data_IF_734350195002
#
_entry.id   IF_734350195002
#
_cell.length_a   1.000
_cell.length_b   1.000
_cell.length_c   1.000
_cell.angle_alpha   90.00
_cell.angle_beta   90.00
_cell.angle_gamma   90.00
#
_symmetry.space_group_name_H-M   'P 1'
#
loop_
_entity.id
_entity.type
_entity.pdbx_description
1 polymer ?
#
# COMPACT_ATOMS: atom_id res chain seq x y z
N UNK A 1 58.52 -19.85 -43.78
CA UNK A 1 58.82 -18.16 -43.29
C UNK A 1 57.34 -17.31 -44.11
N UNK A 2 57.07 -17.96 -44.86
CA UNK A 2 55.72 -17.43 -45.84
C UNK A 2 54.39 -18.13 -44.92
N UNK A 3 54.44 -18.91 -44.00
CA UNK A 3 52.82 -19.40 -43.29
C UNK A 3 52.82 -18.44 -41.85
N UNK A 4 54.04 -18.67 -41.57
CA UNK A 4 53.55 -17.67 -39.60
C UNK A 4 53.33 -15.78 -39.82
N UNK A 5 53.69 -15.69 -41.47
CA UNK A 5 53.39 -13.92 -41.64
C UNK A 5 51.97 -14.11 -42.23
N UNK A 6 51.35 -15.51 -42.72
CA UNK A 6 49.91 -15.68 -42.67
C UNK A 6 48.99 -15.55 -41.54
N UNK A 7 49.69 -16.52 -40.88
CA UNK A 7 49.13 -16.83 -39.41
C UNK A 7 48.90 -15.17 -38.41
N UNK A 8 50.22 -14.83 -38.81
CA UNK A 8 49.70 -13.82 -37.75
C UNK A 8 49.17 -12.44 -38.63
N UNK A 9 49.24 -12.49 -39.95
CA UNK A 9 47.61 -12.12 -40.22
C UNK A 9 46.51 -12.04 -39.87
N UNK A 10 46.25 -13.60 -39.86
CA UNK A 10 44.47 -14.03 -39.57
C UNK A 10 44.67 -13.71 -38.25
N UNK A 11 45.32 -13.89 -37.02
CA UNK A 11 45.30 -13.21 -35.81
C UNK A 11 44.98 -11.79 -35.73
N UNK A 12 45.69 -10.87 -36.65
CA UNK A 12 45.34 -9.97 -36.28
C UNK A 12 44.11 -9.68 -36.45
N UNK A 13 43.63 -9.95 -38.22
CA UNK A 13 41.80 -9.68 -38.60
C UNK A 13 41.31 -10.26 -37.43
N UNK A 14 41.28 -11.43 -36.87
CA UNK A 14 40.64 -11.88 -35.93
C UNK A 14 40.21 -11.35 -34.48
N UNK A 15 41.31 -10.40 -33.97
CA UNK A 15 41.53 -9.25 -32.81
C UNK A 15 40.59 -8.28 -32.93
N UNK A 16 41.07 -7.78 -34.57
CA UNK A 16 40.65 -6.72 -34.54
C UNK A 16 38.75 -6.82 -34.64
N UNK A 17 38.31 -8.48 -35.43
CA UNK A 17 37.08 -8.61 -35.51
C UNK A 17 36.19 -8.47 -34.06
N UNK A 18 37.35 -9.26 -32.88
CA UNK A 18 36.74 -9.01 -31.59
C UNK A 18 36.57 -7.65 -30.85
N UNK A 19 37.98 -6.90 -31.34
CA UNK A 19 37.81 -5.30 -30.64
C UNK A 19 36.26 -4.80 -31.22
N UNK A 20 35.82 -5.16 -32.32
CA UNK A 20 35.14 -4.24 -32.94
C UNK A 20 33.54 -4.66 -31.67
N UNK A 21 33.62 -5.92 -32.09
CA UNK A 21 32.41 -7.16 -31.11
C UNK A 21 32.45 -6.64 -29.79
N UNK A 22 33.18 -6.36 -29.24
CA UNK A 22 33.29 -6.33 -27.67
C UNK A 22 32.91 -4.73 -27.48
N UNK A 23 33.70 -3.62 -28.44
CA UNK A 23 32.97 -2.09 -28.33
C UNK A 23 31.49 -1.73 -28.76
N UNK A 24 30.97 -2.84 -29.48
CA UNK A 24 29.55 -2.95 -29.85
C UNK A 24 28.82 -3.77 -28.58
N UNK A 25 28.81 -4.54 -28.09
CA UNK A 25 28.51 -5.22 -26.98
C UNK A 25 28.70 -4.32 -25.81
N UNK A 26 29.93 -3.63 -25.15
CA UNK A 26 29.89 -2.32 -24.35
C UNK A 26 29.08 -1.16 -24.76
N UNK A 27 28.97 -0.81 -26.02
CA UNK A 27 27.90 0.09 -25.98
C UNK A 27 26.55 0.09 -26.08
N UNK A 28 25.81 -1.64 -26.05
CA UNK A 28 24.86 -2.30 -25.92
C UNK A 28 24.70 -1.99 -24.21
N UNK A 29 25.42 -3.18 -24.01
CA UNK A 29 25.62 -2.66 -22.09
C UNK A 29 25.05 -1.35 -21.62
N UNK A 30 26.03 -0.39 -22.23
CA UNK A 30 25.85 1.08 -21.64
C UNK A 30 24.16 1.84 -21.66
N UNK A 31 23.73 1.19 -23.29
CA UNK A 31 22.38 1.74 -23.68
C UNK A 31 21.15 0.62 -22.98
N UNK A 32 21.45 -0.22 -22.33
CA UNK A 32 20.64 -1.12 -22.11
C UNK A 32 20.81 -0.29 -20.11
N UNK A 33 21.78 -0.07 -19.56
CA UNK A 33 21.98 0.84 -18.57
C UNK A 33 21.10 1.78 -18.33
N UNK A 34 21.31 2.49 -19.25
CA UNK A 34 20.36 3.65 -19.51
C UNK A 34 18.91 4.16 -19.33
N UNK A 35 18.71 2.70 -19.95
CA UNK A 35 17.19 2.87 -20.66
C UNK A 35 16.70 2.00 -19.11
N UNK A 36 17.39 1.15 -18.20
CA UNK A 36 17.11 0.62 -17.17
C UNK A 36 17.00 1.91 -16.29
N UNK A 37 17.51 2.65 -16.09
CA UNK A 37 18.24 3.51 -15.24
C UNK A 37 16.62 5.07 -15.33
N UNK A 38 16.29 5.00 -16.42
CA UNK A 38 15.40 5.69 -16.80
C UNK A 38 14.02 4.95 -16.64
N UNK A 39 13.59 4.04 -16.71
CA UNK A 39 12.48 2.94 -16.58
C UNK A 39 12.11 3.16 -15.00
N UNK A 40 13.37 2.48 -14.10
CA UNK A 40 13.47 2.20 -12.56
C UNK A 40 12.83 4.06 -12.24
N UNK A 41 13.41 5.26 -12.69
CA UNK A 41 13.29 6.63 -12.04
C UNK A 41 11.63 6.91 -12.32
N UNK A 42 10.93 6.44 -13.11
CA UNK A 42 9.79 6.51 -13.85
C UNK A 42 8.85 5.35 -12.43
N UNK A 43 9.53 4.69 -12.96
CA UNK A 43 8.63 3.84 -11.94
C UNK A 43 8.13 4.15 -10.37
N UNK A 44 9.38 4.28 -9.98
CA UNK A 44 9.60 5.14 -8.67
C UNK A 44 9.21 6.70 -8.54
N UNK A 45 8.93 7.76 -9.46
CA UNK A 45 7.99 8.47 -9.64
C UNK A 45 6.62 8.46 -9.63
N UNK A 46 6.19 7.38 -10.33
CA UNK A 46 5.05 6.69 -10.34
C UNK A 46 4.43 6.37 -9.25
N UNK A 47 5.30 5.74 -8.83
CA UNK A 47 4.61 4.76 -7.03
C UNK A 47 4.44 5.49 -6.01
N UNK A 48 5.76 6.65 -6.03
CA UNK A 48 5.46 7.39 -5.00
C UNK A 48 4.36 9.04 -5.24
N UNK A 49 4.22 9.20 -6.74
CA UNK A 49 2.36 10.21 -6.72
C UNK A 49 1.22 9.04 -6.14
N UNK A 50 1.56 7.85 -6.68
CA UNK A 50 0.17 7.25 -6.56
C UNK A 50 0.14 6.72 -5.10
N UNK A 51 1.40 6.41 -3.98
CA UNK A 51 1.07 6.84 -2.98
C UNK A 51 0.70 7.90 -1.89
N UNK A 52 1.23 9.08 -2.44
CA UNK A 52 0.49 10.17 -1.91
C UNK A 52 -1.00 10.73 -2.71
N UNK A 53 -1.25 10.36 -3.64
CA UNK A 53 -2.65 10.51 -4.20
C UNK A 53 -3.74 9.34 -3.10
N UNK A 54 -3.07 7.97 -2.91
CA UNK A 54 -4.05 7.36 -2.44
C UNK A 54 -4.35 7.80 -0.82
N UNK A 55 -3.08 8.06 -0.44
CA UNK A 55 -3.25 9.15 0.95
C UNK A 55 -4.28 10.11 0.99
N UNK A 56 -4.03 11.18 0.05
CA UNK A 56 -5.20 11.98 -0.04
C UNK A 56 -6.70 11.49 -0.37
N UNK A 57 -7.02 10.27 -0.83
CA UNK A 57 -7.89 9.51 -0.62
C UNK A 57 -8.79 9.08 0.25
N UNK A 58 -7.60 8.55 1.48
CA UNK A 58 -7.83 8.21 2.49
C UNK A 58 -8.15 9.38 3.52
N UNK A 59 -7.44 10.22 3.58
CA UNK A 59 -8.07 11.22 4.44
C UNK A 59 -9.10 11.76 4.00
N UNK A 60 -9.61 11.93 2.41
CA UNK A 60 -11.46 12.60 2.10
C UNK A 60 -12.21 11.37 2.49
N UNK A 61 -11.93 10.01 2.59
CA UNK A 61 -12.75 8.73 3.08
C UNK A 61 -13.11 8.61 4.29
N UNK A 62 -11.83 8.75 5.14
CA UNK A 62 -11.49 8.22 6.45
C UNK A 62 -12.05 9.33 7.53
N UNK A 63 -11.63 10.54 7.31
CA UNK A 63 -11.66 11.90 8.20
C UNK A 63 -12.71 12.42 8.05
N UNK A 64 -13.32 12.56 9.55
CA UNK A 64 -14.78 13.55 9.42
C UNK A 64 -14.14 14.96 9.32
N UNK A 65 -12.78 15.06 9.29
CA UNK A 65 -12.99 16.61 9.29
C UNK A 65 -11.85 17.08 7.56
N UNK A 66 -11.95 16.43 6.96
CA UNK A 66 -11.12 16.81 5.71
C UNK A 66 -12.03 17.34 4.78
N UNK A 67 -11.31 18.67 4.45
CA UNK A 67 -11.99 19.90 3.57
C UNK A 67 -12.00 19.20 1.92
N UNK A 68 -12.85 18.54 1.11
CA UNK A 68 -12.88 17.90 -0.31
C UNK A 68 -12.27 19.13 -1.00
N UNK A 69 -12.34 20.48 -0.82
CA UNK A 69 -11.39 21.58 -1.84
C UNK A 69 -10.30 21.19 -1.17
N UNK A 70 -9.79 21.13 -0.14
CA UNK A 70 -8.44 21.06 0.23
C UNK A 70 -7.60 19.52 -0.08
N UNK A 71 -8.22 18.68 -0.89
CA UNK A 71 -8.18 17.50 -0.82
C UNK A 71 -7.90 17.48 -2.40
N UNK A 72 -8.95 18.13 -3.41
CA UNK A 72 -8.79 17.96 -4.90
C UNK A 72 -7.58 19.18 -4.96
N UNK A 73 -7.46 19.90 -4.03
CA UNK A 73 -6.12 21.38 -4.19
C UNK A 73 -4.64 20.33 -4.04
N UNK A 74 -4.76 19.12 -3.41
CA UNK A 74 -3.58 18.38 -3.04
C UNK A 74 -3.21 17.96 -3.97
N UNK A 75 -4.29 16.97 -4.97
CA UNK A 75 -4.53 16.06 -5.75
C UNK A 75 -3.56 17.05 -7.35
N UNK A 76 -4.22 18.36 -7.47
CA UNK A 76 -3.61 19.47 -8.22
C UNK A 76 -2.98 19.47 -8.27
N UNK A 77 -1.55 19.64 -7.18
CA UNK A 77 -0.35 19.71 -7.08
C UNK A 77 0.29 18.57 -7.55
N UNK A 78 -0.11 17.75 -7.24
CA UNK A 78 0.10 15.67 -7.13
C UNK A 78 0.74 15.92 -8.80
N UNK A 79 -0.69 16.44 -9.61
CA UNK A 79 -0.81 16.47 -10.42
C UNK A 79 0.55 17.08 -11.97
N UNK A 80 0.43 18.69 -10.90
CA UNK A 80 1.66 19.29 -11.70
C UNK A 80 3.11 19.36 -10.89
N UNK A 81 3.50 18.15 -9.93
CA UNK A 81 4.91 17.83 -9.83
C UNK A 81 5.97 18.13 -10.63
N UNK A 82 6.58 18.62 -10.40
CA UNK A 82 8.63 18.49 -11.19
C UNK A 82 9.09 17.59 -10.08
N UNK A 83 9.58 16.15 -10.65
CA UNK A 83 10.89 15.72 -9.91
C UNK A 83 12.22 16.43 -10.21
N UNK A 84 13.13 16.96 -9.71
CA UNK A 84 14.84 17.34 -9.30
C UNK A 84 15.16 16.76 -9.61
N UNK A 85 16.52 16.89 -9.83
CA UNK A 85 17.38 15.88 -9.80
C UNK A 85 18.77 16.71 -8.33
N UNK A 86 18.68 15.16 -7.27
CA UNK A 86 18.85 15.68 -6.04
C UNK A 86 20.20 16.89 -6.23
N UNK A 87 21.40 16.30 -7.14
CA UNK A 87 22.43 17.19 -7.23
C UNK A 87 22.56 18.88 -7.89
N UNK A 88 21.27 19.34 -7.63
CA UNK A 88 20.96 20.68 -8.56
C UNK A 88 20.20 21.08 -7.35
N UNK A 89 20.23 20.73 -6.45
CA UNK A 89 19.77 21.47 -4.84
C UNK A 89 20.38 21.33 -4.12
N UNK A 90 21.03 19.93 -3.62
CA UNK A 90 22.05 19.48 -3.20
C UNK A 90 23.71 20.23 -3.12
N UNK A 91 24.01 20.15 -4.40
CA UNK A 91 25.27 19.74 -4.84
C UNK A 91 26.31 19.10 -4.53
N UNK A 92 27.37 19.11 -3.72
CA UNK A 92 28.23 18.15 -3.39
C UNK A 92 28.29 17.54 -2.63
N UNK A 93 26.70 17.82 -1.34
CA UNK A 93 26.13 16.86 -0.81
C UNK A 93 25.20 15.95 -1.16
N UNK A 94 25.29 15.71 -2.09
CA UNK A 94 24.14 14.45 -2.83
C UNK A 94 24.45 13.26 -2.50
N UNK A 95 25.96 13.22 -2.45
CA UNK A 95 26.63 11.69 -2.38
C UNK A 95 26.99 11.62 -0.89
N UNK A 96 26.72 12.40 0.14
CA UNK A 96 26.89 12.23 1.24
C UNK A 96 25.73 11.30 1.89
N UNK A 97 24.72 12.60 1.46
CA UNK A 97 23.24 12.14 1.84
C UNK A 97 23.02 11.04 0.63
N UNK A 98 23.31 10.50 -0.34
CA UNK A 98 22.92 9.19 -0.72
C UNK A 98 23.26 7.98 -0.14
N UNK A 99 25.04 7.92 0.86
CA UNK A 99 25.50 6.97 1.32
C UNK A 99 24.62 7.07 2.43
N UNK A 100 24.14 8.13 3.14
CA UNK A 100 23.49 7.82 4.47
C UNK A 100 22.67 7.30 4.24
N UNK A 101 21.41 7.13 3.32
CA UNK A 101 20.33 6.76 3.04
C UNK A 101 20.79 5.84 2.59
N UNK A 102 21.43 4.85 1.83
CA UNK A 102 21.53 3.96 1.55
C UNK A 102 21.99 3.11 2.82
N UNK A 103 23.25 3.02 3.54
CA UNK A 103 23.50 2.58 4.97
C UNK A 103 22.06 2.80 5.64
N UNK A 104 21.04 3.33 5.70
CA UNK A 104 19.76 2.99 6.34
C UNK A 104 18.63 1.99 5.64
N UNK A 105 19.01 2.16 4.55
CA UNK A 105 18.10 1.19 4.05
C UNK A 105 18.94 -0.34 3.97
N UNK A 106 20.10 -0.38 3.87
CA UNK A 106 20.65 -1.64 4.10
C UNK A 106 20.95 -2.16 5.72
N UNK A 107 20.36 -1.71 7.01
CA UNK A 107 20.23 -1.77 8.13
C UNK A 107 18.86 -1.23 8.64
N UNK A 108 17.88 -2.34 8.30
CA UNK A 108 16.87 -2.17 9.02
C UNK A 108 16.62 -2.67 9.95
N UNK A 109 17.49 -3.12 11.01
CA UNK A 109 17.38 -3.06 12.66
C UNK A 109 18.03 -1.68 12.97
N UNK A 110 18.48 -0.54 12.48
CA UNK A 110 18.54 0.54 13.24
C UNK A 110 17.29 1.49 12.98
N UNK A 111 16.79 1.42 11.38
CA UNK A 111 15.75 1.97 11.43
C UNK A 111 14.53 1.46 12.32
N UNK A 112 14.01 -0.03 12.75
CA UNK A 112 13.25 0.08 13.07
C UNK A 112 13.74 0.95 15.23
N UNK A 113 14.80 0.39 15.49
CA UNK A 113 15.05 1.44 16.85
C UNK A 113 14.74 2.42 16.62
N UNK A 114 14.98 3.20 15.74
CA UNK A 114 14.59 4.11 15.28
C UNK A 114 13.29 5.00 15.27
N UNK A 115 12.54 4.44 14.94
CA UNK A 115 10.75 4.69 14.67
C UNK A 115 10.73 4.12 16.00
N UNK A 116 10.78 3.04 16.95
CA UNK A 116 10.03 2.77 17.83
C UNK A 116 10.57 3.65 19.42
N UNK A 117 12.34 4.69 19.06
CA UNK A 117 12.59 5.52 19.90
C UNK A 117 11.89 6.65 19.34
N UNK A 118 11.20 7.39 18.27
CA UNK A 118 10.85 8.32 17.71
C UNK A 118 9.41 8.20 18.21
N UNK A 119 8.41 6.94 18.10
CA UNK A 119 7.43 6.83 19.22
C UNK A 119 7.32 7.33 20.59
N UNK A 120 8.18 7.23 21.28
CA UNK A 120 8.32 7.77 22.57
C UNK A 120 8.26 9.13 22.72
N UNK A 121 8.66 9.99 22.10
CA UNK A 121 8.84 11.59 21.59
C UNK A 121 7.24 12.02 21.28
N UNK A 122 7.27 11.81 19.71
CA UNK A 122 5.93 12.21 19.32
C UNK A 122 5.16 11.08 18.33
N UNK A 123 3.99 11.06 18.55
CA UNK A 123 3.13 9.61 17.92
C UNK A 123 3.24 10.49 16.38
N UNK A 124 2.55 11.62 16.40
CA UNK A 124 2.70 12.64 15.09
C UNK A 124 3.66 12.21 14.25
N UNK A 125 5.01 12.73 14.90
CA UNK A 125 5.94 13.02 14.25
C UNK A 125 6.64 11.61 13.88
N UNK A 126 6.45 10.51 14.22
CA UNK A 126 6.79 8.98 13.96
C UNK A 126 5.76 8.89 13.18
N UNK A 127 4.55 8.81 12.43
CA UNK A 127 3.38 8.66 11.62
C UNK A 127 3.88 9.02 9.98
N UNK A 128 4.55 10.35 10.31
CA UNK A 128 5.00 10.95 9.10
C UNK A 128 6.27 10.69 8.49
N UNK A 129 7.43 10.12 9.94
CA UNK A 129 8.32 9.72 9.46
C UNK A 129 8.93 8.41 9.36
N UNK A 130 7.25 7.20 9.30
CA UNK A 130 7.60 5.76 8.90
C UNK A 130 6.86 5.94 7.52
N UNK A 131 6.32 6.75 7.57
CA UNK A 131 5.76 7.20 5.98
C UNK A 131 6.96 7.27 5.25
N UNK A 132 7.34 8.78 5.21
CA UNK A 132 8.73 8.83 4.68
C UNK A 132 9.74 8.14 4.70
N UNK A 133 9.56 7.12 5.48
CA UNK A 133 10.78 6.19 5.42
C UNK A 133 10.60 5.14 4.04
N UNK A 134 9.13 4.69 4.48
CA UNK A 134 8.62 3.34 3.57
C UNK A 134 8.53 3.92 2.03
N UNK A 135 8.54 5.14 2.20
CA UNK A 135 8.14 5.73 0.39
C UNK A 135 9.36 6.32 -0.03
N UNK A 136 10.39 6.94 0.67
CA UNK A 136 11.60 7.49 0.04
C UNK A 136 12.80 6.51 0.65
N UNK A 137 12.74 6.08 1.12
CA UNK A 137 14.01 5.07 1.64
C UNK A 137 13.94 3.42 0.92
N UNK A 138 12.99 2.73 0.96
CA UNK A 138 12.21 1.69 0.17
C UNK A 138 11.44 1.50 -0.73
N UNK A 139 11.30 2.91 -1.11
CA UNK A 139 10.59 3.13 -2.39
C UNK A 139 9.08 2.30 -2.78
N UNK A 140 7.94 2.40 -1.70
CA UNK A 140 7.29 1.54 -1.69
C UNK A 140 6.96 0.11 -2.27
N UNK A 141 8.32 -0.70 -1.79
CA UNK A 141 8.67 -2.42 -2.35
C UNK A 141 8.04 -2.15 -3.48
N UNK A 142 9.27 -1.27 -4.68
CA UNK A 142 8.90 -1.41 -5.79
C UNK A 142 9.89 -2.46 -6.81
N UNK A 143 10.95 -2.27 -6.10
CA UNK A 143 11.72 -3.49 -6.03
C UNK A 143 11.42 -4.85 -5.51
N UNK A 144 12.76 -5.87 -5.71
CA UNK A 144 12.08 -7.39 -4.64
C UNK A 144 13.44 -7.05 -3.33
N UNK A 145 13.77 -5.96 -3.73
CA UNK A 145 14.84 -6.44 -2.65
C UNK A 145 14.73 -5.33 -1.09
N UNK A 146 13.87 -4.39 -1.89
CA UNK A 146 13.07 -3.74 -0.61
C UNK A 146 12.20 -3.74 -0.07
N UNK A 147 11.52 -4.97 -0.40
CA UNK A 147 10.66 -5.41 0.58
C UNK A 147 11.24 -6.56 1.28
N UNK A 148 12.51 -7.29 1.20
CA UNK A 148 13.55 -8.09 2.00
C UNK A 148 13.58 -6.95 2.94
N UNK A 149 14.11 -5.65 2.86
CA UNK A 149 14.16 -4.99 3.56
C UNK A 149 12.84 -4.43 4.39
N UNK A 150 11.98 -4.37 4.34
CA UNK A 150 10.83 -3.68 4.64
C UNK A 150 10.37 -5.36 6.20
N UNK A 151 10.53 -6.27 5.25
CA UNK A 151 9.76 -7.73 5.95
C UNK A 151 10.88 -7.60 6.97
N UNK A 152 12.12 -7.09 6.77
CA UNK A 152 13.18 -7.41 8.34
C UNK A 152 13.38 -5.87 8.79
N UNK A 153 12.56 -5.12 8.62
CA UNK A 153 12.50 -4.05 9.58
C UNK A 153 10.78 -4.61 10.14
N UNK A 154 10.04 -4.91 9.57
CA UNK A 154 8.78 -5.31 10.36
C UNK A 154 8.91 -6.48 11.07
N UNK A 155 9.65 -6.93 10.93
CA UNK A 155 10.33 -8.38 12.05
C UNK A 155 10.68 -7.68 13.10
N UNK A 156 11.33 -6.46 13.09
CA UNK A 156 12.88 -6.34 13.95
C UNK A 156 11.32 -5.05 14.97
N UNK A 157 10.48 -4.45 14.13
CA UNK A 157 9.31 -3.86 15.11
C UNK A 157 8.35 -4.65 16.16
N UNK A 158 8.17 -5.92 15.06
CA UNK A 158 7.10 -6.97 15.89
C UNK A 158 8.41 -7.38 17.30
N UNK A 159 9.43 -7.73 17.00
CA UNK A 159 10.13 -7.58 18.42
C UNK A 159 10.16 -6.82 19.15
N UNK A 160 10.38 -5.39 19.16
CA UNK A 160 10.58 -4.71 19.75
C UNK A 160 9.06 -3.35 20.29
N UNK A 161 8.04 -3.72 19.66
CA UNK A 161 6.73 -3.40 19.99
C UNK A 161 5.37 -4.20 20.77
N UNK A 162 5.27 -5.34 19.64
CA UNK A 162 4.33 -6.57 19.91
C UNK A 162 4.86 -7.94 20.59
N UNK A 163 5.69 -7.96 20.40
CA UNK A 163 6.71 -8.91 21.45
C UNK A 163 6.68 -8.26 22.94
N UNK A 164 7.13 -7.33 23.24
CA UNK A 164 7.31 -6.32 24.55
C UNK A 164 5.91 -6.06 25.23
N UNK A 165 4.51 -6.09 24.20
CA UNK A 165 3.47 -5.14 24.61
C UNK A 165 2.63 -6.17 25.41
N UNK A 166 2.06 -6.11 26.63
CA UNK A 166 0.85 -6.44 27.44
C UNK A 166 -0.63 -6.23 26.40
N UNK A 167 -0.57 -5.36 25.56
CA UNK A 167 -2.10 -5.22 24.84
C UNK A 167 -1.40 -5.01 23.50
N UNK A 168 -1.04 -6.04 22.60
CA UNK A 168 -1.05 -6.23 21.11
C UNK A 168 -1.98 -5.42 20.33
N UNK A 169 -2.69 -6.10 20.65
CA UNK A 169 -4.68 -5.75 20.20
C UNK A 169 -4.88 -3.89 20.16
N UNK A 170 -4.11 -3.52 20.72
CA UNK A 170 -4.10 -1.65 21.13
C UNK A 170 -3.63 -1.21 19.85
N UNK A 171 -2.13 -1.63 20.22
CA UNK A 171 -1.28 -1.00 18.85
C UNK A 171 -1.70 -1.38 17.44
N UNK A 172 -1.97 -2.44 17.14
CA UNK A 172 -2.54 -2.89 16.03
C UNK A 172 -3.96 -2.13 15.45
N UNK A 173 -4.91 -1.14 16.70
CA UNK A 173 -6.46 -0.75 16.03
C UNK A 173 -6.04 0.24 15.53
N UNK A 174 -5.23 1.04 16.33
CA UNK A 174 -5.61 2.73 15.96
C UNK A 174 -4.28 3.06 15.23
N UNK A 175 -3.49 2.24 14.45
CA UNK A 175 -2.43 3.03 13.90
C UNK A 175 -1.16 3.63 14.73
N UNK A 176 -1.34 3.09 16.24
CA UNK A 176 -0.87 3.97 16.64
C UNK A 176 0.78 3.61 16.78
N UNK A 177 1.06 2.45 16.48
CA UNK A 177 2.28 2.57 16.59
C UNK A 177 3.27 2.19 15.27
N UNK A 178 4.52 2.14 15.37
CA UNK A 178 5.54 2.55 13.83
C UNK A 178 5.42 1.32 13.35
N UNK A 179 5.32 -0.20 13.84
CA UNK A 179 4.70 -1.49 13.27
C UNK A 179 3.47 -1.54 12.26
N UNK A 180 2.51 -0.80 12.81
CA UNK A 180 0.98 -1.05 12.42
C UNK A 180 1.01 -0.08 11.22
N UNK A 181 1.91 1.35 11.16
CA UNK A 181 1.94 2.10 10.17
C UNK A 181 2.85 1.80 8.91
N UNK A 182 3.75 0.91 9.04
CA UNK A 182 4.76 0.21 8.13
C UNK A 182 3.89 -0.50 7.61
N UNK A 183 3.48 -1.76 8.48
CA UNK A 183 2.71 -2.88 8.33
C UNK A 183 1.73 -2.33 7.01
N UNK A 184 0.83 -1.70 7.66
CA UNK A 184 -0.37 -0.85 6.56
C UNK A 184 0.06 -0.33 5.52
N UNK A 185 1.08 0.50 5.28
CA UNK A 185 1.65 1.17 3.81
C UNK A 185 2.34 -0.23 3.25
N UNK A 186 2.50 -1.26 3.82
CA UNK A 186 3.25 -2.21 3.33
C UNK A 186 1.91 -2.95 2.40
N UNK A 187 0.92 -3.55 2.98
CA UNK A 187 -0.54 -4.50 2.45
C UNK A 187 -0.72 -3.25 1.70
N UNK A 188 -1.18 -2.12 1.44
CA UNK A 188 -1.98 -1.47 0.68
C UNK A 188 -0.55 -1.17 -0.11
N UNK A 189 0.34 -1.46 -0.80
CA UNK A 189 1.01 -1.85 -1.68
C UNK A 189 0.78 -2.77 -2.69
N UNK A 190 0.68 -4.08 -1.94
CA UNK A 190 0.47 -5.71 -2.71
C UNK A 190 -0.18 -5.55 -3.39
N UNK A 191 -0.36 -5.77 -4.67
CA UNK A 191 -1.37 -5.97 -5.78
C UNK A 191 -2.42 -7.01 -5.66
N UNK A 192 -1.18 -8.45 -4.94
CA UNK A 192 -2.07 -9.69 -4.86
C UNK A 192 -3.23 -9.51 -3.75
N UNK A 193 -2.40 -8.90 -2.80
CA UNK A 193 -3.82 -8.80 -1.66
C UNK A 193 -5.01 -7.98 -2.03
N UNK A 194 -4.97 -7.08 -3.23
CA UNK A 194 -6.49 -6.89 -4.32
C UNK A 194 -7.00 -7.32 -4.91
N UNK A 195 -6.23 -8.43 -5.64
CA UNK A 195 -6.75 -9.40 -6.38
C UNK A 195 -7.53 -10.39 -5.23
N UNK A 196 -6.97 -10.64 -4.28
CA UNK A 196 -7.49 -11.57 -3.97
C UNK A 196 -8.83 -10.74 -2.71
N UNK A 197 -8.61 -9.71 -2.31
CA UNK A 197 -10.03 -9.14 -1.48
C UNK A 197 -11.28 -9.31 -2.84
N UNK A 198 -10.70 -8.72 -3.81
CA UNK A 198 -11.37 -8.44 -5.16
C UNK A 198 -12.19 -9.81 -5.03
N UNK A 199 -11.57 -10.79 -5.64
CA UNK A 199 -12.20 -12.45 -5.60
C UNK A 199 -12.92 -12.44 -5.04
N UNK A 200 -12.25 -12.63 -3.83
CA UNK A 200 -13.26 -13.25 -2.17
C UNK A 200 -14.51 -12.56 -1.96
N UNK A 201 -14.49 -11.25 -2.10
CA UNK A 201 -15.74 -10.44 -1.80
C UNK A 201 -16.59 -9.62 -3.54
N UNK A 202 -15.99 -9.82 -4.54
CA UNK A 202 -16.51 -9.32 -5.43
C UNK A 202 -17.93 -9.63 -5.74
N UNK A 203 -18.12 -11.05 -5.64
CA UNK A 203 -19.63 -11.69 -6.00
C UNK A 203 -20.72 -11.30 -4.97
N UNK A 204 -20.10 -11.69 -3.22
CA UNK A 204 -20.88 -11.52 -1.93
C UNK A 204 -21.34 -10.11 -2.13
N UNK A 205 -20.44 -8.78 -2.49
CA UNK A 205 -21.15 -7.80 -2.43
C UNK A 205 -21.75 -7.53 -3.62
N UNK A 206 -21.45 -8.04 -5.21
CA UNK A 206 -22.56 -7.53 -6.11
C UNK A 206 -23.82 -8.05 -5.56
N UNK A 207 -24.05 -9.32 -5.14
CA UNK A 207 -25.28 -9.92 -4.71
C UNK A 207 -25.89 -9.36 -3.84
N UNK A 208 -25.49 -8.57 -2.94
CA UNK A 208 -25.80 -7.65 -1.67
C UNK A 208 -26.28 -6.44 -2.36
N UNK A 209 -25.44 -6.09 -3.35
CA UNK A 209 -25.98 -4.49 -4.25
C UNK A 209 -27.20 -4.97 -5.42
N UNK A 210 -27.37 -6.52 -5.53
CA UNK A 210 -29.07 -6.29 -6.76
C UNK A 210 -30.22 -6.80 -5.91
N UNK A 211 -29.91 -6.76 -4.79
CA UNK A 211 -30.60 -7.54 -3.77
C UNK A 211 -31.95 -6.01 -3.07
N UNK A 212 -32.45 -5.07 -4.08
CA UNK A 212 -32.81 -3.47 -3.98
C UNK A 212 -34.22 -3.54 -2.84
N UNK A 213 -34.44 -4.82 -2.02
CA UNK A 213 -35.34 -4.59 -1.30
C UNK A 213 -35.18 -5.00 0.30
N UNK A 214 -33.83 -5.77 0.62
CA UNK A 214 -33.32 -6.16 1.90
C UNK A 214 -32.92 -4.88 2.90
N UNK A 215 -34.14 -4.86 3.75
CA UNK A 215 -33.21 -4.67 4.79
C UNK A 215 -32.89 -5.41 6.02
N UNK A 216 -31.59 -5.35 6.30
CA UNK A 216 -30.65 -6.37 7.28
C UNK A 216 -30.82 -6.15 8.61
N UNK A 217 -31.52 -5.45 8.73
CA UNK A 217 -31.61 -4.12 10.31
C UNK A 217 -31.64 -5.66 10.92
N UNK A 218 -30.82 -6.32 12.28
CA UNK A 218 -31.37 -7.00 13.31
C UNK A 218 -31.58 -6.20 14.47
N UNK A 219 -31.49 -5.66 14.84
CA UNK A 219 -32.17 -4.15 15.39
C UNK A 219 -33.95 -4.37 15.17
N UNK A 220 -34.82 -5.14 16.04
CA UNK A 220 -36.05 -5.10 15.93
C UNK A 220 -36.73 -3.54 15.96
N UNK A 221 -36.15 -2.53 16.62
CA UNK A 221 -36.91 -1.09 16.43
C UNK A 221 -35.99 -0.36 15.67
N UNK A 222 -35.41 -0.89 14.57
CA UNK A 222 -35.00 -0.04 13.42
C UNK A 222 -35.59 -0.51 12.26
N UNK A 223 -35.52 -2.45 12.31
CA UNK A 223 -36.37 -2.75 11.18
C UNK A 223 -37.83 -2.27 10.73
N UNK A 224 -38.59 -2.11 11.90
CA UNK A 224 -39.90 -1.50 11.85
C UNK A 224 -40.05 -0.36 11.09
N UNK A 225 -38.91 1.01 11.32
CA UNK A 225 -39.19 2.09 11.34
C UNK A 225 -38.96 2.36 10.02
N UNK A 226 -38.17 0.98 8.87
CA UNK A 226 -37.94 1.93 7.43
C UNK A 226 -39.13 1.87 6.73
N UNK A 227 -39.99 0.84 7.63
CA UNK A 227 -41.63 0.04 6.73
C UNK A 227 -42.47 1.64 6.37
N UNK A 228 -43.16 1.65 5.36
CA UNK A 228 -43.96 3.02 5.46
C UNK A 228 -45.22 2.29 6.55
N UNK A 229 -45.80 3.77 7.03
CA UNK A 229 -47.27 3.22 8.01
C UNK A 229 -47.82 2.07 7.71
N UNK A 230 -48.31 2.03 6.53
CA UNK A 230 -49.42 1.45 6.33
C UNK A 230 -48.88 -0.21 6.13
N UNK A 231 -47.07 -0.53 5.38
CA UNK A 231 -46.62 -1.66 5.33
C UNK A 231 -45.95 -2.02 6.79
N UNK A 232 -45.81 -1.06 7.65
CA UNK A 232 -45.64 -1.69 9.01
C UNK A 232 -46.99 -2.03 9.56
N UNK A 233 -47.48 -1.95 9.67
CA UNK A 233 -49.46 -2.15 10.17
C UNK A 233 -49.44 -3.61 9.38
N UNK A 234 -49.27 -4.08 8.18
CA UNK A 234 -49.55 -5.24 7.59
C UNK A 234 -48.61 -6.31 7.74
N UNK A 235 -47.14 -6.01 7.90
CA UNK A 235 -46.07 -6.72 8.30
C UNK A 235 -45.79 -7.20 9.66
N UNK A 236 -46.55 -6.06 10.21
CA UNK A 236 -45.86 -6.51 12.15
C UNK A 236 -47.24 -6.30 13.35
N UNK A 237 -48.19 -6.03 12.59
CA UNK A 237 -49.28 -5.64 13.05
C UNK A 237 -49.22 -3.99 14.03
N UNK A 238 -50.01 -3.80 15.16
CA UNK A 238 -50.26 -3.06 15.86
C UNK A 238 -49.27 -2.87 17.10
N UNK A 239 -48.32 -1.53 16.79
CA UNK A 239 -47.36 -1.37 17.96
C UNK A 239 -48.07 -1.65 19.22
N UNK A 240 -47.20 -2.64 19.81
CA UNK A 240 -47.53 -2.52 21.48
C UNK A 240 -48.11 -3.89 21.67
N UNK A 241 -48.24 -4.79 20.79
CA UNK A 241 -49.45 -6.27 21.10
C UNK A 241 -48.27 -7.53 21.31
N UNK A 242 -48.65 -8.47 21.90
CA UNK A 242 -47.87 -9.38 21.53
C UNK A 242 -47.52 -9.98 20.24
N UNK A 243 -48.27 -10.00 19.39
CA UNK A 243 -48.27 -10.27 18.39
C UNK A 243 -47.05 -9.49 17.50
N UNK A 244 -46.96 -8.03 17.30
CA UNK A 244 -45.63 -7.67 17.30
C UNK A 244 -44.81 -8.07 17.25
N UNK A 245 -44.47 -7.94 18.60
CA UNK A 245 -43.32 -8.75 19.29
C UNK A 245 -42.88 -9.66 18.46
N UNK A 246 -43.79 -10.60 18.62
CA UNK A 246 -43.57 -12.35 17.84
C UNK A 246 -43.55 -12.06 16.26
N UNK A 247 -44.05 -11.12 15.46
CA UNK A 247 -43.54 -11.09 14.33
C UNK A 247 -42.47 -10.58 13.97
N UNK A 248 -42.26 -9.00 14.81
CA UNK A 248 -40.82 -8.86 15.05
C UNK A 248 -39.13 -9.72 14.91
N UNK A 249 -39.26 -10.74 16.21
CA UNK A 249 -38.74 -12.12 16.17
C UNK A 249 -38.41 -13.08 15.17
N UNK A 250 -39.89 -13.12 14.41
CA UNK A 250 -39.59 -13.83 13.31
C UNK A 250 -39.04 -13.02 12.16
N UNK A 251 -39.26 -11.88 12.16
CA UNK A 251 -38.87 -10.95 11.24
C UNK A 251 -37.08 -10.96 11.36
N UNK A 252 -36.41 -11.30 12.42
CA UNK A 252 -35.29 -11.11 13.37
C UNK A 252 -34.71 -12.97 13.09
N UNK A 253 -35.35 -13.43 13.40
CA UNK A 253 -34.92 -14.88 12.97
C UNK A 253 -34.50 -15.08 11.25
N UNK A 254 -35.43 -14.71 10.19
CA UNK A 254 -35.46 -14.84 8.67
C UNK A 254 -34.30 -13.28 8.44
N UNK A 255 -33.61 -12.93 9.02
CA UNK A 255 -32.74 -11.85 8.59
C UNK A 255 -31.79 -12.57 9.16
N UNK A 256 -31.78 -13.12 10.12
CA UNK A 256 -30.43 -13.83 10.29
C UNK A 256 -30.14 -15.16 9.64
N UNK A 257 -30.76 -15.77 9.24
CA UNK A 257 -31.56 -17.34 8.59
C UNK A 257 -30.79 -16.70 7.15
N UNK A 258 -30.91 -15.40 6.29
CA UNK A 258 -30.89 -14.97 5.11
C UNK A 258 -28.90 -14.56 5.21
N UNK A 259 -28.72 -13.60 6.34
CA UNK A 259 -27.35 -13.54 6.71
C UNK A 259 -26.28 -14.86 6.16
N UNK A 260 -26.50 -15.57 6.92
CA UNK A 260 -25.87 -16.95 7.28
C UNK A 260 -25.77 -17.61 6.07
N UNK A 261 -26.80 -17.09 5.08
CA UNK A 261 -26.97 -18.07 3.35
C UNK A 261 -26.06 -17.38 2.65
N UNK A 262 -25.98 -16.20 2.64
CA UNK A 262 -25.16 -15.04 1.94
C UNK A 262 -23.63 -14.96 2.24
N UNK A 263 -23.65 -15.62 3.88
CA UNK A 263 -22.09 -15.94 4.16
C UNK A 263 -21.49 -17.52 4.14
N UNK A 264 -22.59 -17.79 4.07
CA UNK A 264 -21.85 -19.36 3.59
C UNK A 264 -21.52 -19.32 2.22
N UNK A 265 -20.61 -20.24 2.03
CA UNK A 265 -19.74 -20.49 0.87
C UNK A 265 -19.29 -21.88 1.27
#
# INVERSE_FOLDING_TARGET
MGSLQADIGELAHHLKQERLFLEAEKHQIQLLNEKVRKTIERAYHASWVRGEQQRNYDDLVLRPHSSPPACCQKANLLNQLKFIDGYKVLGFNESLYGDLLSSLRENPRLVARCLAMGESQSQEAMQVTARTVFSSIYANCVLPDDETYVLNLLKHLMELQLATSETPRRLLRHGSCAFSQIYRAYVDTLPQAKVFLTAALHQPIVQLLMEDELFLDIDPSKAAVRFPAEERLRRFGKEGTPEYNAALAKYRAWTIAKLVKITDR
#
